data_IF_470593283271
#
_entry.id   IF_470593283271
#
_cell.length_a   1.000
_cell.length_b   1.000
_cell.length_c   1.000
_cell.angle_alpha   90.00
_cell.angle_beta   90.00
_cell.angle_gamma   90.00
#
_symmetry.space_group_name_H-M   'P 1'
#
loop_
_entity.id
_entity.type
_entity.pdbx_description
1 polymer ?
#
# COMPACT_ATOMS: atom_id res chain seq x y z
N UNK A 1 19.74 5.52 12.06
CA UNK A 1 18.52 5.84 11.23
C UNK A 1 17.41 4.27 11.25
N UNK A 2 16.31 4.16 12.29
CA UNK A 2 15.72 3.25 12.06
C UNK A 2 15.07 3.18 10.47
N UNK A 3 15.73 1.34 10.16
CA UNK A 3 14.73 1.21 8.82
C UNK A 3 13.94 1.22 8.82
N UNK A 4 12.82 1.73 7.71
CA UNK A 4 11.24 1.48 7.68
C UNK A 4 11.00 1.13 6.94
N UNK A 5 11.79 0.21 5.87
CA UNK A 5 11.21 -0.68 4.94
C UNK A 5 11.20 -1.93 5.97
N UNK A 6 10.02 -2.93 5.41
CA UNK A 6 9.51 -3.81 6.30
C UNK A 6 9.38 -4.83 5.32
N UNK A 7 9.35 -6.00 5.05
CA UNK A 7 8.59 -6.95 4.38
C UNK A 7 7.61 -7.95 4.65
N UNK A 8 6.45 -7.46 3.73
CA UNK A 8 5.18 -7.49 4.28
C UNK A 8 5.48 -9.09 4.74
N UNK A 9 4.00 -9.02 6.08
CA UNK A 9 4.06 -10.12 7.02
C UNK A 9 3.16 -11.06 5.86
N UNK A 10 4.14 -12.61 6.34
CA UNK A 10 4.00 -13.61 4.79
C UNK A 10 2.06 -13.85 4.73
N UNK A 11 1.39 -13.70 5.81
CA UNK A 11 -0.30 -14.48 5.68
C UNK A 11 -0.69 -12.89 4.50
N UNK A 12 -0.28 -11.74 4.81
CA UNK A 12 -0.83 -10.76 3.90
C UNK A 12 -0.36 -10.80 2.26
N UNK A 13 1.48 -11.48 2.46
CA UNK A 13 1.76 -11.75 1.29
C UNK A 13 1.03 -12.84 0.17
N UNK A 14 0.66 -14.07 1.00
CA UNK A 14 0.10 -15.16 0.52
C UNK A 14 -1.32 -14.66 -0.39
N UNK A 15 -2.05 -13.68 -0.07
CA UNK A 15 -3.13 -12.42 -1.01
C UNK A 15 -2.69 -12.34 -1.98
N UNK A 16 -1.58 -11.65 -1.76
CA UNK A 16 -1.06 -10.87 -3.13
C UNK A 16 0.05 -11.45 -3.79
N UNK A 17 0.34 -12.57 -3.74
CA UNK A 17 1.73 -13.11 -4.28
C UNK A 17 1.81 -12.84 -6.12
N UNK A 18 0.70 -12.67 -6.77
CA UNK A 18 0.91 -13.06 -8.06
C UNK A 18 0.48 -11.36 -8.22
N UNK A 19 0.52 -10.52 -7.44
CA UNK A 19 0.33 -8.95 -7.84
C UNK A 19 1.67 -8.33 -8.13
N UNK A 20 0.95 -7.12 -9.45
CA UNK A 20 2.44 -6.31 -9.14
C UNK A 20 2.42 -5.79 -7.63
N UNK A 21 4.19 -5.77 -7.74
CA UNK A 21 4.54 -4.79 -6.71
C UNK A 21 5.74 -3.40 -7.10
N UNK A 22 5.02 -2.82 -7.09
CA UNK A 22 6.19 -1.63 -7.65
C UNK A 22 7.18 -0.39 -6.19
N UNK A 23 7.16 -1.55 -5.20
CA UNK A 23 8.70 -1.34 -4.09
C UNK A 23 8.47 -2.50 -3.34
N UNK A 24 9.06 -3.42 -3.84
CA UNK A 24 9.67 -4.63 -3.75
C UNK A 24 10.67 -4.48 -2.60
N UNK A 25 10.91 -4.94 -1.62
CA UNK A 25 11.93 -5.21 -0.65
C UNK A 25 12.94 -5.90 -1.37
N UNK A 26 13.79 -5.43 -2.01
CA UNK A 26 15.04 -6.02 -2.44
C UNK A 26 15.92 -4.79 -2.86
N UNK A 27 17.26 -5.61 -2.63
CA UNK A 27 18.00 -4.19 -2.95
C UNK A 27 18.52 -4.32 -4.52
N UNK A 28 17.99 -4.88 -5.21
CA UNK A 28 18.47 -5.19 -6.76
C UNK A 28 16.77 -4.62 -7.48
N UNK A 29 15.91 -3.85 -7.01
CA UNK A 29 14.83 -3.15 -7.88
C UNK A 29 15.88 -1.95 -8.12
N UNK A 30 16.29 -1.49 -9.99
CA UNK A 30 16.85 -0.43 -9.79
C UNK A 30 16.05 0.17 -10.96
N UNK A 31 14.61 -0.26 -10.57
CA UNK A 31 13.29 1.18 -11.09
C UNK A 31 12.71 1.67 -10.06
N UNK A 32 12.65 2.71 -10.55
CA UNK A 32 11.33 3.92 -9.29
C UNK A 32 10.36 3.33 -9.56
N UNK A 33 8.98 2.86 -8.85
CA UNK A 33 8.55 2.45 -8.40
C UNK A 33 7.06 3.66 -8.95
N UNK A 34 7.79 4.79 -8.70
CA UNK A 34 6.53 6.05 -8.83
C UNK A 34 6.92 6.53 -9.69
N UNK A 35 7.62 6.79 -11.14
CA UNK A 35 7.98 6.81 -12.28
C UNK A 35 7.21 6.10 -13.22
N UNK A 36 6.79 4.74 -12.66
CA UNK A 36 6.70 3.46 -13.54
C UNK A 36 5.09 4.10 -14.01
N UNK A 37 4.36 2.81 -15.23
CA UNK A 37 3.11 2.31 -15.30
C UNK A 37 2.81 1.62 -14.05
N UNK A 38 1.76 1.24 -13.47
CA UNK A 38 1.38 0.18 -12.62
C UNK A 38 0.71 -0.80 -13.59
N UNK A 39 0.51 -1.99 -13.12
CA UNK A 39 -0.27 -2.86 -13.38
C UNK A 39 -1.92 -2.40 -13.04
N UNK A 40 -2.61 -3.78 -13.46
CA UNK A 40 -4.30 -3.74 -13.06
C UNK A 40 -4.34 -4.05 -11.97
N UNK A 41 -3.76 -4.97 -11.21
CA UNK A 41 -3.70 -5.60 -10.30
C UNK A 41 -2.61 -5.27 -9.08
N UNK A 42 -2.15 -4.43 -8.20
CA UNK A 42 -0.96 -3.63 -7.54
C UNK A 42 -1.33 -3.68 -6.32
N UNK A 43 -0.30 -4.53 -5.64
CA UNK A 43 0.33 -4.37 -4.13
C UNK A 43 1.28 -3.49 -3.75
N UNK A 44 0.89 -2.48 -2.90
CA UNK A 44 2.16 -1.47 -2.26
C UNK A 44 2.06 -1.62 -0.83
N UNK A 45 3.57 -1.80 -0.51
CA UNK A 45 4.04 -1.96 0.98
C UNK A 45 4.79 -0.74 0.80
N UNK A 46 4.86 0.77 0.96
CA UNK A 46 5.76 1.90 1.21
C UNK A 46 6.58 1.81 2.17
N UNK A 47 7.64 2.55 2.24
CA UNK A 47 8.36 3.07 3.51
C UNK A 47 7.40 3.71 4.40
N UNK A 48 7.74 3.51 5.15
CA UNK A 48 6.24 3.72 6.45
C UNK A 48 6.71 5.38 6.71
N UNK A 49 8.06 5.75 7.32
CA UNK A 49 8.06 7.12 7.47
C UNK A 49 7.51 8.51 6.21
N UNK A 50 7.54 7.96 4.86
CA UNK A 50 7.14 8.84 3.89
C UNK A 50 6.28 8.18 3.00
N UNK A 51 4.93 8.05 3.12
CA UNK A 51 3.86 6.82 2.13
C UNK A 51 3.37 7.87 1.59
N UNK A 52 3.24 8.90 1.70
CA UNK A 52 2.96 10.02 0.68
C UNK A 52 2.72 9.90 -0.62
N UNK A 53 4.18 9.94 -1.38
CA UNK A 53 4.15 9.61 -2.80
C UNK A 53 3.90 8.84 -3.65
N UNK A 54 3.50 8.02 -2.67
CA UNK A 54 3.28 6.54 -3.10
C UNK A 54 1.68 6.30 -2.93
N UNK A 55 1.14 7.00 -2.31
CA UNK A 55 -0.41 6.85 -1.90
C UNK A 55 -0.36 8.29 -3.21
N UNK A 56 -0.26 9.13 -3.33
CA UNK A 56 -0.69 9.91 -4.54
C UNK A 56 -0.49 9.40 -5.53
N UNK A 57 0.52 8.40 -5.74
CA UNK A 57 0.56 7.29 -7.00
C UNK A 57 -0.68 6.80 -7.22
N UNK A 58 -0.83 5.85 -5.99
CA UNK A 58 -2.00 4.95 -5.94
C UNK A 58 -3.46 5.32 -6.23
N UNK A 59 -3.59 6.65 -5.97
CA UNK A 59 -4.81 7.65 -6.65
C UNK A 59 -4.35 7.98 -7.85
N UNK A 60 -3.39 8.30 -8.19
CA UNK A 60 -3.31 8.62 -9.97
C UNK A 60 -3.55 7.33 -10.75
N UNK A 61 -3.24 6.52 -10.44
CA UNK A 61 -3.21 5.11 -11.08
C UNK A 61 -4.65 4.03 -11.03
N UNK A 62 -5.15 4.39 -9.72
CA UNK A 62 -6.58 3.86 -9.39
C UNK A 62 -7.64 4.62 -10.37
N UNK A 63 -7.11 5.80 -10.80
CA UNK A 63 -8.13 6.77 -11.52
C UNK A 63 -8.04 6.60 -13.00
N UNK A 64 -6.84 6.02 -13.50
CA UNK A 64 -6.50 5.23 -14.62
C UNK A 64 -7.34 3.64 -14.57
N UNK A 65 -8.10 2.95 -13.49
CA UNK A 65 -8.98 2.04 -14.03
C UNK A 65 -8.40 0.91 -13.22
N UNK A 66 -6.92 0.73 -12.42
CA UNK A 66 -6.36 -0.34 -11.51
C UNK A 66 -7.11 0.06 -10.41
N UNK A 67 -7.10 -1.45 -9.78
CA UNK A 67 -7.34 -2.13 -8.52
C UNK A 67 -5.91 -2.20 -7.47
N UNK A 68 -5.96 -1.25 -6.53
CA UNK A 68 -4.66 -1.08 -5.81
C UNK A 68 -5.08 -1.55 -4.38
N UNK A 69 -3.84 -2.25 -3.49
CA UNK A 69 -4.05 -2.43 -2.16
C UNK A 69 -2.57 -1.70 -1.77
N UNK A 70 -2.69 -1.08 -0.62
CA UNK A 70 -1.71 -0.65 0.38
C UNK A 70 -2.04 -1.43 1.24
N UNK A 71 -0.22 -1.94 2.07
CA UNK A 71 -0.55 -1.64 3.41
C UNK A 71 0.07 -0.66 3.90
N UNK A 72 -0.36 0.12 5.19
CA UNK A 72 -0.13 1.38 5.82
C UNK A 72 -0.52 1.55 7.09
N UNK A 73 -0.11 1.95 7.84
CA UNK A 73 -0.05 2.68 9.06
C UNK A 73 -1.37 2.79 9.36
N UNK A 74 -2.23 2.76 10.47
CA UNK A 74 -3.85 3.39 10.78
C UNK A 74 -3.51 4.15 11.78
N UNK A 75 -3.27 5.49 10.98
CA UNK A 75 -2.96 6.74 11.29
C UNK A 75 -4.45 7.87 10.94
N UNK A 76 -4.91 7.75 11.16
CA UNK A 76 -6.20 8.84 11.54
C UNK A 76 -6.08 10.49 11.22
N UNK A 77 -4.72 10.51 12.07
CA UNK A 77 -4.39 12.13 12.63
C UNK A 77 -4.11 12.74 10.90
N UNK A 78 -3.34 11.83 9.87
CA UNK A 78 -2.33 12.45 9.27
C UNK A 78 -3.42 13.33 8.07
N UNK A 79 -2.08 13.77 7.21
CA UNK A 79 -2.94 14.70 6.22
C UNK A 79 -3.36 13.40 4.85
N UNK A 80 -2.47 12.46 4.80
CA UNK A 80 -2.74 11.27 3.52
C UNK A 80 -4.14 10.72 3.94
N UNK A 81 -4.37 10.31 5.00
CA UNK A 81 -5.62 9.32 5.19
C UNK A 81 -6.58 10.12 5.40
N UNK A 82 -6.37 11.51 5.26
CA UNK A 82 -7.53 12.29 4.78
C UNK A 82 -7.63 12.29 3.68
N UNK A 83 -6.86 12.15 2.73
CA UNK A 83 -6.81 12.05 1.27
C UNK A 83 -7.48 11.03 0.49
N UNK A 84 -7.23 9.56 1.15
CA UNK A 84 -7.32 8.40 1.01
C UNK A 84 -9.23 8.70 1.19
N UNK A 85 -9.23 9.12 2.16
CA UNK A 85 -11.36 8.92 3.03
C UNK A 85 -11.69 9.74 1.84
N UNK A 86 -11.39 11.17 1.31
CA UNK A 86 -11.79 12.28 0.29
C UNK A 86 -12.15 11.15 -1.19
N UNK A 87 -11.17 10.31 -1.73
CA UNK A 87 -10.72 9.81 -2.69
C UNK A 87 -11.96 8.16 -2.92
N UNK A 88 -12.45 8.01 -1.81
CA UNK A 88 -13.49 6.72 -1.66
C UNK A 88 -12.63 5.41 -1.21
N UNK A 89 -11.62 5.47 -0.44
CA UNK A 89 -10.73 4.02 0.22
C UNK A 89 -11.49 3.91 0.63
N UNK A 90 -11.41 2.28 0.85
CA UNK A 90 -12.02 0.76 1.64
C UNK A 90 -11.01 0.90 2.32
N UNK A 91 -10.91 1.00 4.09
CA UNK A 91 -10.39 0.35 4.80
C UNK A 91 -10.44 -0.93 5.28
N UNK A 92 -9.15 -1.67 5.38
CA UNK A 92 -9.63 -3.33 6.52
C UNK A 92 -8.78 -3.06 7.32
N UNK A 93 -9.10 -2.91 8.74
CA UNK A 93 -8.40 -3.52 10.21
C UNK A 93 -7.43 -4.61 9.89
N UNK A 94 -6.27 -4.74 10.74
CA UNK A 94 -5.64 -5.39 10.98
C UNK A 94 -5.57 -6.17 12.47
N UNK A 95 -6.11 -7.03 12.98
CA UNK A 95 -6.39 -6.96 14.66
C UNK A 95 -5.01 -7.44 14.82
N UNK A 96 -4.53 -6.15 15.70
CA UNK A 96 -3.29 -6.99 17.00
C UNK A 96 -2.17 -6.10 15.94
N UNK A 97 -0.86 -6.32 16.07
CA UNK A 97 0.26 -5.76 15.23
C UNK A 97 1.02 -7.02 14.58
N UNK A 98 1.36 -6.37 13.40
CA UNK A 98 1.90 -7.22 12.23
C UNK A 98 3.94 -7.14 13.08
N UNK A 99 4.36 -8.49 12.56
CA UNK A 99 5.20 -9.09 12.91
C UNK A 99 6.21 -8.92 11.73
N UNK A 100 7.12 -7.83 11.48
CA UNK A 100 7.79 -7.93 10.04
C UNK A 100 9.13 -8.61 10.74
N UNK A 101 9.74 -9.13 9.50
CA UNK A 101 10.94 -10.40 9.17
C UNK A 101 11.30 -11.42 11.04
N UNK A 102 10.09 -11.52 11.70
CA UNK A 102 10.35 -12.11 12.76
C UNK A 102 10.62 -11.77 13.63
N UNK A 103 10.56 -10.75 13.76
CA UNK A 103 10.82 -9.44 14.61
C UNK A 103 9.72 -9.30 15.83
N UNK A 104 10.02 -8.35 16.48
CA UNK A 104 9.47 -7.76 17.74
C UNK A 104 8.14 -7.30 17.11
N UNK A 105 6.72 -7.38 17.71
CA UNK A 105 5.43 -6.37 16.93
C UNK A 105 5.88 -4.76 16.56
N UNK A 106 5.05 -4.54 15.48
CA UNK A 106 5.27 -3.17 14.79
C UNK A 106 5.04 -2.47 15.94
N UNK A 107 5.52 -1.43 16.43
CA UNK A 107 5.12 0.03 17.45
C UNK A 107 3.56 0.33 16.97
N UNK A 108 3.85 0.55 15.85
CA UNK A 108 2.03 1.18 14.91
C UNK A 108 0.80 -0.08 15.17
N UNK A 109 -0.31 -0.04 14.74
CA UNK A 109 -0.90 -0.58 14.28
C UNK A 109 -1.18 -0.80 12.41
N UNK A 110 -1.44 -1.59 11.97
CA UNK A 110 -1.64 -1.72 10.15
C UNK A 110 -2.78 -1.59 9.30
N UNK A 111 -2.76 -1.30 8.30
CA UNK A 111 -4.47 -1.64 8.11
C UNK A 111 -3.96 -1.78 6.27
N UNK A 112 -5.00 -2.41 5.74
CA UNK A 112 -5.28 -2.80 4.04
C UNK A 112 -5.97 -1.49 3.83
N UNK A 113 -5.23 -0.76 2.66
CA UNK A 113 -6.11 0.47 1.75
C UNK A 113 -6.59 0.08 0.62
N UNK A 114 -8.14 -0.16 0.27
CA UNK A 114 -8.58 -0.94 -1.23
C UNK A 114 -8.76 0.57 -2.23
N UNK A 115 -8.60 0.75 -3.28
CA UNK A 115 -8.43 1.42 -3.96
C UNK A 115 -9.55 0.34 -5.24
N UNK A 116 -10.99 0.72 -5.34
CA UNK A 116 -11.65 -0.53 -6.26
C UNK A 116 -11.47 0.34 -7.94
N UNK A 117 -11.45 -0.30 -8.88
CA UNK A 117 -11.61 0.26 -9.69
C UNK A 117 -13.21 0.36 -10.07
N UNK A 118 -12.98 2.35 -9.87
CA UNK A 118 -14.13 2.60 -10.30
C UNK A 118 -15.14 2.04 -11.55
N UNK A 119 -15.82 1.36 -11.29
CA UNK A 119 -17.39 1.13 -12.51
C UNK A 119 -17.73 2.36 -13.18
N UNK A 120 -16.80 3.01 -14.45
CA UNK A 120 -17.57 3.06 -15.18
C UNK A 120 -18.81 2.39 -15.63
N UNK A 121 -20.62 2.73 -15.40
CA UNK A 121 -21.62 2.22 -16.08
C UNK A 121 -20.98 3.10 -17.33
N UNK A 122 -20.96 2.25 -17.90
CA UNK A 122 -20.97 2.13 -19.81
C UNK A 122 -22.73 2.30 -19.70
N UNK A 123 -23.37 3.46 -19.65
CA UNK A 123 -24.90 3.35 -20.14
C UNK A 123 -24.99 3.52 -21.64
#
# INVERSE_FOLDING_TARGET
>A
MTNDNYATDDRIMQLFWDWFDPCPLTDNFKVDGLKMVWCDRTYVNPPYSHPEPWIDKAIEENKKGKLIVMLLRMDTSTKWFKKLQEHGAVFLWINGRLRFNNLKPANFPSMLVILYKNHSFEG
#
